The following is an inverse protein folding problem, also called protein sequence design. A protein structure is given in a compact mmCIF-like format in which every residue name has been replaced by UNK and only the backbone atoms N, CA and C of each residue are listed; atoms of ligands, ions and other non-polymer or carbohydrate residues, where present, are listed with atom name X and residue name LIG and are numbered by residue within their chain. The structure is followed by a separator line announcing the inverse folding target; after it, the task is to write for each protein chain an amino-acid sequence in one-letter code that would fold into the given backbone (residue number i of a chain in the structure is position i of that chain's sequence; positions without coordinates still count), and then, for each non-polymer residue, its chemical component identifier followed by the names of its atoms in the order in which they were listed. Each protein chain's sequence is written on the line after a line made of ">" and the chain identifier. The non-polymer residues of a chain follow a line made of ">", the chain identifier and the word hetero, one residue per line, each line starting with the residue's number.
data_IF_205358457984
#
_entry.id   IF_205358457984
#
_cell.length_a   1.000
_cell.length_b   1.000
_cell.length_c   1.000
_cell.angle_alpha   90.00
_cell.angle_beta   90.00
_cell.angle_gamma   90.00
#
_symmetry.space_group_name_H-M   'P 1'
#
loop_
_entity.id
_entity.type
_entity.pdbx_description
1 polymer ?
#
# COMPACT_ATOMS: atom_id res chain seq x y z
N UNK A 1 38.67 30.38 57.23
CA UNK A 1 39.47 29.55 58.90
C UNK A 1 39.34 27.86 58.31
N UNK A 2 40.31 27.94 57.82
CA UNK A 2 41.90 27.16 58.55
C UNK A 2 41.36 25.68 58.81
N UNK A 3 41.89 24.50 58.40
CA UNK A 3 42.83 23.03 58.67
C UNK A 3 41.48 22.78 59.62
N UNK A 4 41.38 21.40 59.53
CA UNK A 4 42.68 20.02 59.77
C UNK A 4 42.82 18.78 59.40
N UNK A 5 44.12 18.52 58.89
CA UNK A 5 44.54 17.09 58.65
C UNK A 5 44.74 16.29 59.83
N UNK A 6 44.49 15.09 60.00
CA UNK A 6 45.27 13.56 60.61
C UNK A 6 44.80 12.86 60.01
N UNK A 7 46.00 12.35 58.42
CA UNK A 7 47.06 11.74 59.01
C UNK A 7 47.41 9.76 60.26
N UNK A 8 46.94 8.51 59.99
CA UNK A 8 47.93 7.78 60.31
C UNK A 8 48.28 6.94 59.11
N UNK A 9 49.58 6.71 59.37
CA UNK A 9 50.34 5.83 58.58
C UNK A 9 50.20 4.38 59.04
N UNK A 10 49.83 3.56 58.60
CA UNK A 10 50.35 1.95 58.73
C UNK A 10 51.33 1.25 57.52
N UNK A 11 52.12 1.78 57.46
CA UNK A 11 53.11 0.26 57.50
C UNK A 11 52.93 -1.11 55.89
N UNK A 12 54.03 -0.78 54.62
CA UNK A 12 54.36 -1.79 54.26
C UNK A 12 55.15 -3.27 54.76
N UNK A 13 54.08 -4.27 54.63
CA UNK A 13 54.88 -5.42 54.70
C UNK A 13 54.71 -6.15 53.56
N UNK A 14 55.54 -6.45 52.66
CA UNK A 14 55.64 -7.28 51.32
C UNK A 14 55.56 -8.64 51.45
N UNK A 15 54.75 -9.15 51.43
CA UNK A 15 54.74 -10.97 51.69
C UNK A 15 54.03 -11.44 50.02
N UNK A 16 55.45 -12.02 49.26
CA UNK A 16 55.77 -12.70 48.47
C UNK A 16 54.76 -14.15 48.53
N UNK A 17 53.56 -14.46 47.83
CA UNK A 17 52.59 -15.62 47.36
C UNK A 17 53.24 -15.93 45.89
N UNK A 18 54.08 -16.91 46.22
CA UNK A 18 54.54 -17.48 44.89
C UNK A 18 53.42 -18.34 44.77
N UNK A 19 52.69 -18.01 43.83
CA UNK A 19 51.84 -18.26 42.99
C UNK A 19 52.29 -19.71 42.11
N UNK A 20 52.43 -20.98 42.25
CA UNK A 20 52.44 -22.10 41.99
C UNK A 20 51.20 -22.33 40.87
N UNK A 21 51.84 -22.26 39.76
CA UNK A 21 50.68 -22.26 37.93
C UNK A 21 50.70 -23.70 38.24
N UNK A 22 49.06 -24.21 38.27
CA UNK A 22 48.51 -25.55 37.92
C UNK A 22 47.65 -24.92 36.26
N UNK A 23 48.95 -24.51 35.60
CA UNK A 23 47.90 -24.58 34.03
C UNK A 23 48.27 -25.94 33.53
N UNK A 24 47.01 -26.65 33.88
CA UNK A 24 46.32 -28.10 33.11
C UNK A 24 45.75 -28.67 33.38
N UNK A 25 44.72 -28.05 33.99
CA UNK A 25 42.93 -28.91 33.65
C UNK A 25 42.25 -28.90 32.02
N UNK A 26 42.70 -29.65 31.58
CA UNK A 26 42.21 -30.09 29.74
C UNK A 26 40.68 -29.48 30.37
N UNK A 27 39.88 -28.81 29.08
CA UNK A 27 38.44 -28.77 29.24
C UNK A 27 37.66 -30.19 28.99
N UNK A 28 38.09 -31.41 28.81
CA UNK A 28 37.65 -32.47 28.30
C UNK A 28 37.03 -33.00 29.61
N UNK A 29 37.35 -32.48 31.05
CA UNK A 29 36.46 -32.82 32.22
C UNK A 29 35.39 -32.31 32.40
N UNK A 30 35.01 -31.59 31.69
CA UNK A 30 33.98 -30.82 32.11
C UNK A 30 32.76 -31.32 30.93
N UNK A 31 32.79 -31.98 30.04
CA UNK A 31 32.29 -32.57 29.44
C UNK A 31 30.98 -33.83 29.99
N UNK A 32 31.82 -34.28 30.84
CA UNK A 32 30.78 -35.53 31.39
C UNK A 32 30.01 -35.08 33.00
N UNK A 33 29.96 -33.92 33.05
CA UNK A 33 28.90 -32.94 33.96
C UNK A 33 27.93 -32.55 33.30
N UNK A 34 27.87 -31.88 32.05
CA UNK A 34 27.08 -30.95 31.62
C UNK A 34 27.11 -31.61 30.04
N UNK A 35 25.81 -32.04 29.66
CA UNK A 35 25.84 -31.90 27.99
C UNK A 35 25.12 -30.55 27.39
N UNK A 36 26.73 -30.02 27.18
CA UNK A 36 26.75 -28.93 26.00
C UNK A 36 27.17 -29.65 25.16
N UNK A 37 26.14 -29.16 23.77
CA UNK A 37 26.26 -29.99 22.76
C UNK A 37 27.40 -28.99 21.80
N UNK A 38 28.34 -29.76 20.98
CA UNK A 38 29.81 -29.45 20.58
C UNK A 38 28.98 -27.99 19.64
N UNK A 39 30.42 -27.26 20.17
CA UNK A 39 30.05 -26.06 19.33
C UNK A 39 30.22 -26.32 17.45
N UNK A 40 29.03 -26.16 16.85
CA UNK A 40 29.46 -26.30 14.95
C UNK A 40 30.23 -25.57 14.28
N UNK A 41 31.37 -25.56 13.73
CA UNK A 41 32.33 -24.98 13.10
C UNK A 41 32.14 -23.75 12.45
N UNK A 42 32.17 -22.61 12.64
CA UNK A 42 31.89 -21.45 11.91
C UNK A 42 32.62 -21.38 10.93
N UNK A 43 31.57 -21.31 9.79
CA UNK A 43 32.06 -21.21 8.39
C UNK A 43 32.92 -20.50 8.03
N UNK A 44 34.01 -20.89 7.66
CA UNK A 44 35.02 -19.56 7.17
C UNK A 44 34.64 -18.87 5.83
N UNK A 45 34.88 -17.38 6.44
CA UNK A 45 34.52 -16.50 5.37
C UNK A 45 34.98 -16.57 3.98
N UNK A 46 34.14 -16.32 3.16
CA UNK A 46 35.16 -16.79 1.60
C UNK A 46 34.79 -15.29 1.23
N UNK A 47 36.21 -14.58 1.23
CA UNK A 47 37.00 -13.49 1.20
C UNK A 47 36.53 -12.77 -0.53
N UNK A 48 35.34 -12.51 -0.79
CA UNK A 48 34.91 -12.08 -1.99
C UNK A 48 35.40 -10.39 -2.09
N UNK A 49 35.99 -9.96 -3.29
CA UNK A 49 36.87 -9.20 -3.91
C UNK A 49 35.17 -8.29 -4.32
N UNK A 50 35.13 -7.00 -3.24
CA UNK A 50 34.18 -6.18 -3.46
C UNK A 50 34.65 -5.49 -4.97
N UNK A 51 34.90 -5.17 -5.76
CA UNK A 51 35.16 -4.87 -7.19
C UNK A 51 34.08 -6.44 -8.10
N UNK A 52 34.54 -7.33 -7.57
CA UNK A 52 34.28 -7.93 -8.66
C UNK A 52 32.18 -8.65 -8.05
N UNK A 53 31.64 -8.02 -6.70
CA UNK A 53 30.66 -7.91 -6.19
C UNK A 53 29.98 -6.83 -6.98
N UNK A 54 30.57 -5.64 -6.81
CA UNK A 54 30.31 -4.03 -7.69
C UNK A 54 29.65 -4.58 -9.31
N UNK A 55 30.87 -5.15 -9.96
CA UNK A 55 31.48 -5.70 -11.53
C UNK A 55 29.65 -6.54 -11.42
N UNK A 56 29.26 -7.58 -10.92
CA UNK A 56 28.08 -8.55 -10.60
C UNK A 56 27.30 -7.75 -10.64
N UNK A 57 27.02 -6.64 -9.79
CA UNK A 57 26.07 -5.96 -9.39
C UNK A 57 25.43 -5.11 -10.25
N UNK A 58 26.24 -4.45 -10.52
CA UNK A 58 26.05 -4.02 -12.35
C UNK A 58 25.76 -4.31 -13.67
N UNK A 59 26.36 -5.47 -13.70
CA UNK A 59 26.18 -6.36 -14.84
C UNK A 59 24.09 -7.18 -14.22
N UNK A 60 24.04 -7.36 -13.19
CA UNK A 60 22.64 -7.70 -12.80
C UNK A 60 21.77 -6.97 -13.21
N UNK A 61 22.41 -5.41 -12.53
CA UNK A 61 21.41 -4.44 -13.15
C UNK A 61 21.06 -4.10 -14.50
N UNK A 62 22.34 -3.92 -15.50
CA UNK A 62 21.98 -4.00 -16.60
C UNK A 62 21.34 -5.00 -17.36
N UNK A 63 21.32 -6.61 -16.92
CA UNK A 63 20.33 -7.60 -17.12
C UNK A 63 19.07 -7.26 -16.75
N UNK A 64 19.08 -6.71 -15.33
CA UNK A 64 17.44 -6.37 -15.31
C UNK A 64 17.12 -5.35 -15.89
N UNK A 65 17.58 -4.51 -16.48
CA UNK A 65 16.78 -3.37 -16.78
C UNK A 65 16.65 -3.59 -18.43
N UNK A 66 18.12 -4.59 -19.27
CA UNK A 66 17.24 -5.42 -20.07
C UNK A 66 16.46 -6.24 -20.11
N UNK A 67 15.89 -7.32 -19.23
CA UNK A 67 14.80 -8.03 -18.59
C UNK A 67 13.44 -7.41 -18.37
N UNK A 68 13.60 -5.64 -17.65
CA UNK A 68 13.01 -5.26 -16.88
C UNK A 68 11.79 -4.93 -18.42
N UNK A 69 12.42 -4.93 -19.71
CA UNK A 69 11.54 -4.30 -20.77
C UNK A 69 10.88 -5.21 -21.38
N UNK A 70 10.87 -6.74 -20.75
CA UNK A 70 10.52 -7.73 -21.55
C UNK A 70 9.20 -8.34 -20.59
N UNK A 71 9.08 -7.66 -19.11
CA UNK A 71 7.94 -8.28 -18.43
C UNK A 71 6.63 -8.25 -18.29
N UNK A 72 6.36 -7.58 -19.19
CA UNK A 72 5.32 -6.52 -19.58
C UNK A 72 4.57 -7.23 -21.26
N UNK A 73 5.05 -7.84 -21.55
CA UNK A 73 4.74 -8.30 -22.89
C UNK A 73 3.73 -9.34 -22.75
N UNK A 74 3.42 -9.97 -21.97
CA UNK A 74 2.16 -11.04 -22.04
C UNK A 74 1.00 -10.15 -20.80
N UNK A 75 0.18 -9.54 -20.53
CA UNK A 75 -1.15 -8.99 -20.28
C UNK A 75 -2.09 -9.71 -19.61
N UNK A 76 -2.85 -9.60 -17.75
CA UNK A 76 -3.69 -10.60 -17.96
C UNK A 76 -4.86 -10.40 -19.23
N UNK A 77 -5.43 -11.39 -19.24
CA UNK A 77 -6.94 -10.94 -19.93
C UNK A 77 -7.68 -10.15 -19.64
N UNK A 78 -8.20 -9.94 -18.48
CA UNK A 78 -8.72 -8.96 -17.59
C UNK A 78 -8.57 -7.93 -18.21
N UNK A 79 -7.35 -7.24 -18.50
CA UNK A 79 -7.15 -6.19 -19.34
C UNK A 79 -7.93 -5.68 -20.36
N UNK A 80 -8.46 -7.19 -21.52
CA UNK A 80 -9.22 -6.61 -22.42
C UNK A 80 -10.34 -6.59 -22.59
N UNK A 81 -11.02 -6.52 -21.58
CA UNK A 81 -12.41 -5.97 -21.16
C UNK A 81 -12.54 -4.79 -20.75
N UNK A 82 -13.37 -3.99 -21.18
CA UNK A 82 -13.81 -2.86 -20.85
C UNK A 82 -15.25 -2.19 -20.25
N UNK A 83 -16.28 -3.85 -20.51
CA UNK A 83 -17.08 -3.69 -19.64
C UNK A 83 -16.88 -4.09 -17.89
N UNK A 84 -17.21 -3.32 -17.32
CA UNK A 84 -17.16 -3.47 -15.62
C UNK A 84 -17.52 -4.88 -15.15
N UNK A 85 -18.73 -5.83 -16.07
CA UNK A 85 -19.64 -6.89 -15.27
C UNK A 85 -19.01 -7.96 -15.54
N UNK A 86 -18.87 -7.86 -16.57
CA UNK A 86 -17.73 -8.84 -17.18
C UNK A 86 -16.19 -9.10 -16.22
N UNK A 87 -15.50 -8.04 -16.02
CA UNK A 87 -14.57 -7.82 -14.92
C UNK A 87 -14.51 -8.50 -13.44
N UNK A 88 -15.93 -7.90 -12.82
CA UNK A 88 -16.19 -8.23 -11.85
C UNK A 88 -16.45 -10.07 -11.42
N UNK A 89 -17.06 -10.62 -12.66
CA UNK A 89 -17.10 -11.95 -12.94
C UNK A 89 -15.90 -12.62 -12.52
N UNK A 90 -14.99 -12.24 -13.03
CA UNK A 90 -13.14 -12.43 -13.23
C UNK A 90 -12.71 -12.26 -12.02
N UNK A 91 -12.99 -11.59 -11.12
CA UNK A 91 -12.34 -11.17 -9.87
C UNK A 91 -12.75 -11.76 -8.82
N UNK A 92 -11.89 -12.51 -8.05
CA UNK A 92 -11.52 -13.37 -6.52
C UNK A 92 -12.60 -12.67 -5.86
N UNK A 93 -13.41 -13.59 -4.85
CA UNK A 93 -14.17 -13.22 -3.80
C UNK A 93 -14.18 -13.41 -2.47
N UNK A 94 -13.89 -12.47 -1.23
CA UNK A 94 -13.54 -12.96 -0.20
C UNK A 94 -14.73 -13.78 0.59
N UNK A 95 -14.63 -14.13 1.83
CA UNK A 95 -15.80 -14.50 2.77
C UNK A 95 -17.31 -13.76 3.09
N UNK A 96 -17.20 -12.45 2.55
CA UNK A 96 -18.09 -11.41 2.73
C UNK A 96 -18.52 -11.73 1.82
N UNK A 97 -17.78 -11.65 0.68
CA UNK A 97 -18.30 -11.51 -1.26
C UNK A 97 -17.97 -10.56 -1.44
N UNK A 98 -16.93 -9.57 -0.86
CA UNK A 98 -16.32 -8.78 -1.70
C UNK A 98 -15.78 -8.95 -2.66
N UNK A 99 -15.06 -7.58 -3.19
CA UNK A 99 -13.67 -8.64 -4.29
C UNK A 99 -12.24 -8.15 -3.70
N UNK A 100 -11.62 -9.34 -3.18
CA UNK A 100 -10.59 -9.63 -3.18
C UNK A 100 -9.62 -9.04 -4.09
N UNK A 101 -9.02 -7.65 -3.97
CA UNK A 101 -7.63 -7.39 -4.75
C UNK A 101 -6.49 -7.82 -4.45
N UNK A 102 -6.07 -8.24 -3.54
CA UNK A 102 -5.45 -8.88 -2.90
C UNK A 102 -4.94 -9.91 -3.23
N UNK A 103 -6.48 -10.97 -3.21
CA UNK A 103 -6.07 -12.15 -4.06
C UNK A 103 -6.10 -12.24 -5.29
N UNK A 104 -6.41 -11.29 -5.99
CA UNK A 104 -6.19 -11.12 -7.38
C UNK A 104 -4.46 -10.52 -7.88
N UNK A 105 -3.71 -10.27 -7.64
CA UNK A 105 -2.79 -9.69 -7.38
C UNK A 105 -1.93 -11.53 -6.84
N UNK A 106 -2.14 -11.95 -5.92
CA UNK A 106 -1.33 -13.35 -5.54
C UNK A 106 -1.52 -14.02 -6.58
N UNK A 107 -2.83 -14.15 -7.26
CA UNK A 107 -3.02 -14.95 -8.32
C UNK A 107 -2.61 -14.62 -9.72
N UNK A 108 -2.26 -13.32 -9.55
CA UNK A 108 -1.83 -13.01 -11.09
C UNK A 108 -3.08 -12.71 -12.08
N UNK A 109 -4.58 -12.83 -11.65
CA UNK A 109 -5.76 -12.68 -12.50
C UNK A 109 -5.19 -10.64 -12.82
N UNK A 110 -4.12 -10.00 -12.05
CA UNK A 110 -4.54 -8.80 -12.30
C UNK A 110 -2.72 -7.97 -12.00
N UNK A 111 -2.58 -7.60 -12.87
CA UNK A 111 -0.88 -7.16 -12.72
C UNK A 111 -0.67 -5.48 -12.97
N UNK A 112 -1.22 -4.90 -12.07
CA UNK A 112 -1.32 -3.60 -12.20
C UNK A 112 0.08 -3.19 -12.25
N UNK A 113 1.05 -2.38 -13.09
CA UNK A 113 2.00 -1.66 -13.50
C UNK A 113 2.55 -0.56 -12.12
N UNK A 114 3.40 -0.63 -11.96
CA UNK A 114 4.14 0.24 -10.52
C UNK A 114 4.59 1.90 -11.00
N UNK A 115 4.73 1.87 -12.36
CA UNK A 115 5.25 3.22 -13.21
C UNK A 115 4.25 3.54 -14.43
N UNK A 116 4.22 4.13 -15.10
CA UNK A 116 4.22 5.01 -16.43
C UNK A 116 5.27 4.29 -17.64
N UNK A 117 5.16 3.25 -18.40
CA UNK A 117 5.62 2.52 -19.36
C UNK A 117 6.18 4.46 -20.30
N UNK A 118 7.51 4.04 -20.40
CA UNK A 118 8.47 5.33 -21.08
C UNK A 118 8.82 5.92 -20.03
N UNK A 119 8.55 6.03 -18.65
CA UNK A 119 8.93 7.29 -18.11
C UNK A 119 10.36 6.35 -16.81
N UNK A 120 10.96 6.74 -16.24
CA UNK A 120 11.65 6.82 -15.22
C UNK A 120 10.87 6.43 -14.41
N UNK A 121 11.73 4.73 -13.68
CA UNK A 121 10.90 3.93 -12.60
C UNK A 121 11.14 4.14 -11.47
N UNK A 122 9.87 4.48 -10.38
CA UNK A 122 10.58 5.05 -9.36
C UNK A 122 11.69 4.78 -8.60
N UNK A 123 12.23 5.07 -7.38
CA UNK A 123 13.33 4.82 -6.38
C UNK A 123 13.28 3.28 -5.77
N UNK A 124 12.20 3.01 -5.33
CA UNK A 124 11.85 1.64 -4.97
C UNK A 124 11.32 0.98 -6.36
N UNK A 125 11.91 -0.31 -5.79
CA UNK A 125 11.34 -1.32 -7.28
C UNK A 125 9.83 -1.91 -7.00
N UNK A 126 9.34 -2.67 -8.10
CA UNK A 126 8.41 -3.13 -8.05
C UNK A 126 8.52 -4.19 -7.61
N UNK A 127 7.31 -4.72 -6.58
CA UNK A 127 6.87 -5.82 -5.98
C UNK A 127 7.81 -5.18 -4.29
N UNK A 128 8.41 -4.10 -3.77
CA UNK A 128 8.85 -3.70 -2.80
C UNK A 128 7.52 -3.85 -1.80
N UNK A 129 7.42 -4.77 -0.72
CA UNK A 129 7.00 -5.45 0.48
C UNK A 129 7.43 -4.98 1.69
N UNK A 130 6.63 -3.93 2.07
CA UNK A 130 7.60 -3.50 3.53
C UNK A 130 6.80 -4.61 4.69
N UNK A 131 7.35 -5.21 5.41
CA UNK A 131 7.25 -6.09 6.17
C UNK A 131 7.11 -5.75 7.84
N UNK A 132 7.07 -4.47 7.78
CA UNK A 132 6.56 -4.34 9.56
C UNK A 132 5.54 -3.48 9.78
N UNK A 133 4.94 -5.01 10.56
CA UNK A 133 3.23 -4.77 10.60
C UNK A 133 2.70 -4.72 11.94
N UNK A 134 1.79 -4.04 12.11
CA UNK A 134 1.21 -3.62 13.46
C UNK A 134 -0.22 -4.14 13.98
N UNK A 135 0.24 -4.49 15.25
CA UNK A 135 -1.14 -4.79 15.77
C UNK A 135 -1.67 -3.70 16.72
N UNK A 136 -3.26 -3.26 16.64
CA UNK A 136 -4.00 -2.73 17.28
C UNK A 136 -4.66 -3.21 18.64
N UNK A 137 -4.08 -3.30 19.65
CA UNK A 137 -5.01 -4.12 20.70
C UNK A 137 -6.34 -3.53 20.86
N UNK A 138 -7.51 -4.67 21.22
CA UNK A 138 -8.75 -4.52 21.56
C UNK A 138 -8.83 -4.46 22.74
N UNK A 139 -10.87 -3.82 23.04
CA UNK A 139 -10.79 -4.38 24.44
C UNK A 139 -10.70 -5.91 24.66
N UNK A 140 -10.99 -7.02 23.57
CA UNK A 140 -10.31 -8.27 24.00
C UNK A 140 -9.43 -9.06 22.61
N UNK A 141 -9.57 -10.10 23.01
CA UNK A 141 -8.18 -11.00 21.76
C UNK A 141 -9.35 -10.78 20.44
N UNK A 142 -10.54 -10.84 20.42
CA UNK A 142 -11.26 -11.45 19.63
C UNK A 142 -11.26 -9.94 18.81
N UNK A 143 -11.36 -9.04 19.30
CA UNK A 143 -11.48 -7.66 19.09
C UNK A 143 -9.82 -7.27 18.07
N UNK A 144 -9.09 -7.57 18.57
CA UNK A 144 -7.24 -7.23 18.05
C UNK A 144 -7.53 -7.33 16.64
N UNK A 145 -7.05 -5.90 16.44
CA UNK A 145 -7.10 -5.68 14.80
C UNK A 145 -5.73 -5.70 14.24
N UNK A 146 -5.32 -6.09 13.04
CA UNK A 146 -3.41 -5.92 12.23
C UNK A 146 -3.65 -5.35 11.01
N UNK A 147 -2.38 -4.96 10.89
CA UNK A 147 -2.28 -3.79 9.89
C UNK A 147 -1.35 -4.48 9.18
N UNK A 148 -1.09 -5.19 7.87
CA UNK A 148 0.07 -5.54 7.51
C UNK A 148 0.38 -4.51 6.32
N UNK A 149 1.86 -3.99 6.52
CA UNK A 149 2.27 -2.66 5.52
C UNK A 149 2.48 -3.39 4.22
N UNK A 150 2.80 -4.81 4.49
CA UNK A 150 3.31 -5.37 2.95
C UNK A 150 2.22 -5.70 2.04
N UNK A 151 0.79 -5.52 2.54
CA UNK A 151 -0.36 -5.99 1.44
C UNK A 151 -0.76 -4.02 1.31
N UNK A 152 -0.40 -3.43 1.80
CA UNK A 152 -0.64 -1.78 1.26
C UNK A 152 0.62 -1.49 0.65
N UNK A 153 1.48 -1.54 0.58
CA UNK A 153 2.98 -1.33 -0.02
C UNK A 153 3.23 -1.87 -1.98
N UNK A 154 2.41 -3.05 -1.83
CA UNK A 154 1.87 -3.21 -3.06
C UNK A 154 1.09 -2.59 -4.02
N UNK A 155 0.39 -1.46 -3.10
CA UNK A 155 -0.63 -0.80 -4.04
C UNK A 155 0.43 0.78 -3.86
N UNK A 156 0.40 1.23 -2.81
CA UNK A 156 0.57 2.40 -2.27
C UNK A 156 2.55 2.89 -1.92
N UNK A 157 2.44 3.75 -2.06
CA UNK A 157 3.71 4.35 -1.61
C UNK A 157 3.47 4.68 0.22
N UNK A 158 4.30 5.03 1.02
CA UNK A 158 4.67 5.79 2.05
C UNK A 158 3.75 7.17 2.41
N UNK A 159 4.16 8.14 1.29
CA UNK A 159 3.97 9.22 1.60
C UNK A 159 2.08 9.80 1.27
N UNK A 160 1.64 8.37 0.66
CA UNK A 160 -0.40 7.90 0.81
C UNK A 160 -0.86 8.28 1.75
N UNK A 161 -0.19 7.46 2.64
CA UNK A 161 -0.61 6.97 4.54
C UNK A 161 0.40 8.25 5.24
N UNK A 162 1.26 8.54 5.34
CA UNK A 162 2.34 9.15 6.38
C UNK A 162 2.27 10.39 5.84
N UNK A 163 2.25 11.72 6.39
CA UNK A 163 2.00 11.56 7.84
C UNK A 163 0.70 12.19 8.41
N UNK A 164 0.03 11.87 6.98
CA UNK A 164 -1.85 12.54 6.70
C UNK A 164 -2.32 12.09 7.76
N UNK A 165 -2.56 10.50 7.32
CA UNK A 165 -3.63 9.81 8.04
C UNK A 165 -3.21 8.95 9.16
N UNK A 166 -1.97 8.81 8.86
CA UNK A 166 -0.97 7.95 10.33
C UNK A 166 -0.04 8.90 10.74
N UNK A 167 0.43 9.16 11.72
CA UNK A 167 1.76 9.28 11.94
C UNK A 167 2.73 8.08 12.23
N UNK A 168 3.74 8.42 12.24
CA UNK A 168 4.97 7.40 12.28
C UNK A 168 4.93 6.53 13.23
N UNK A 169 4.07 7.14 14.65
CA UNK A 169 3.98 6.42 15.99
C UNK A 169 2.91 6.62 16.75
N UNK A 170 2.27 6.60 17.59
CA UNK A 170 1.58 6.89 18.35
C UNK A 170 -0.44 7.24 17.84
N UNK A 171 -0.31 6.73 16.45
CA UNK A 171 -1.61 6.94 16.46
C UNK A 171 -2.52 5.92 16.62
N UNK A 172 -3.92 7.31 17.47
CA UNK A 172 -4.73 6.10 18.30
C UNK A 172 -6.04 6.18 17.51
N UNK A 173 -6.34 5.21 16.97
CA UNK A 173 -7.77 4.55 16.02
C UNK A 173 -8.93 4.51 16.98
N UNK A 174 -10.20 4.62 16.66
CA UNK A 174 -10.70 3.74 17.58
C UNK A 174 -12.39 3.71 16.24
N UNK A 175 -13.34 2.92 16.33
CA UNK A 175 -14.02 2.47 15.36
C UNK A 175 -14.94 3.11 14.81
N UNK A 176 -15.44 4.01 15.78
CA UNK A 176 -16.05 5.46 15.86
C UNK A 176 -15.54 6.29 15.00
N UNK A 177 -13.91 6.45 14.80
CA UNK A 177 -13.41 7.26 13.63
C UNK A 177 -13.27 6.23 12.31
N UNK A 178 -13.46 5.61 11.99
CA UNK A 178 -13.51 4.66 11.10
C UNK A 178 -14.56 4.57 10.28
N UNK A 179 -15.53 4.34 11.28
CA UNK A 179 -17.25 4.97 10.65
C UNK A 179 -17.31 6.37 10.34
N UNK A 180 -16.42 7.22 10.77
CA UNK A 180 -16.73 8.35 10.02
C UNK A 180 -15.90 8.87 8.84
N UNK A 181 -15.01 8.04 8.48
CA UNK A 181 -14.38 7.95 7.16
C UNK A 181 -12.82 8.68 7.22
N UNK A 182 -12.29 8.18 8.65
CA UNK A 182 -11.21 8.65 9.05
C UNK A 182 -10.16 7.52 8.91
N UNK A 183 -8.92 7.42 9.04
CA UNK A 183 -8.19 6.45 9.02
C UNK A 183 -8.31 5.18 8.23
N UNK A 184 -8.23 4.02 8.12
CA UNK A 184 -8.43 2.93 7.33
C UNK A 184 -9.98 3.26 6.44
N UNK A 185 -10.79 3.59 6.89
CA UNK A 185 -12.02 4.46 5.75
C UNK A 185 -11.46 5.60 5.05
N UNK A 186 -10.47 5.99 4.92
CA UNK A 186 -10.04 7.06 3.89
C UNK A 186 -10.02 6.18 2.19
N UNK A 187 -9.68 4.60 2.83
CA UNK A 187 -9.66 3.75 2.00
C UNK A 187 -11.07 2.61 1.56
N UNK A 188 -10.77 1.88 2.28
CA UNK A 188 -11.40 1.05 2.76
C UNK A 188 -13.33 1.26 3.03
N UNK A 189 -14.04 0.77 1.80
CA UNK A 189 -15.62 1.42 1.62
C UNK A 189 -15.32 2.39 0.72
N UNK A 190 -14.40 2.59 -0.11
CA UNK A 190 -13.87 3.98 -1.17
C UNK A 190 -14.05 3.34 -2.20
N UNK A 191 -12.26 2.66 -2.06
CA UNK A 191 -11.50 1.91 -3.51
C UNK A 191 -11.14 1.00 -3.00
N UNK A 192 -11.42 0.53 -1.36
CA UNK A 192 -11.53 -1.05 -0.91
C UNK A 192 -12.49 -1.41 -0.71
N UNK A 193 -12.58 -2.80 0.07
CA UNK A 193 -13.46 -3.52 0.75
C UNK A 193 -13.94 -2.80 1.53
N UNK A 194 -15.83 -2.27 2.10
CA UNK A 194 -16.36 -1.79 2.95
C UNK A 194 -15.78 -2.39 4.22
N UNK A 195 -15.82 -1.49 5.39
CA UNK A 195 -15.25 -1.83 7.18
C UNK A 195 -16.30 -2.74 7.47
N UNK A 196 -17.96 -2.19 7.00
CA UNK A 196 -18.76 -2.48 7.99
C UNK A 196 -18.94 -4.08 7.45
N UNK A 197 -18.77 -4.59 6.15
CA UNK A 197 -18.42 -5.97 5.88
C UNK A 197 -17.70 -6.91 5.91
N UNK A 198 -16.99 -6.42 6.46
CA UNK A 198 -15.52 -7.79 6.45
C UNK A 198 -14.76 -7.36 7.76
N UNK A 199 -15.11 -7.18 9.01
CA UNK A 199 -14.55 -7.67 10.30
C UNK A 199 -13.59 -8.00 10.46
N UNK A 200 -13.70 -9.36 9.76
CA UNK A 200 -12.84 -10.69 9.89
C UNK A 200 -11.16 -10.36 9.25
N UNK A 201 -11.15 -9.72 8.55
CA UNK A 201 -10.05 -8.70 7.71
C UNK A 201 -9.15 -7.84 8.43
N UNK A 202 -9.85 -7.38 9.35
CA UNK A 202 -8.64 -6.37 10.36
C UNK A 202 -8.60 -7.05 11.76
N UNK A 203 -9.75 -7.35 12.20
CA UNK A 203 -10.18 -8.37 13.20
C UNK A 203 -9.90 -10.03 13.70
N UNK A 204 -8.52 -10.25 13.78
CA UNK A 204 -7.85 -11.59 13.52
C UNK A 204 -8.39 -12.61 14.29
N UNK A 205 -9.16 -12.52 15.63
CA UNK A 205 -9.65 -12.92 16.56
C UNK A 205 -11.01 -13.60 16.51
N UNK A 206 -11.60 -12.69 14.97
CA UNK A 206 -13.27 -12.46 14.92
C UNK A 206 -13.34 -13.80 13.20
N UNK A 207 -14.27 -14.11 13.93
CA UNK A 207 -15.31 -14.89 12.52
C UNK A 207 -16.50 -14.68 12.63
N UNK A 208 -16.74 -14.36 10.85
CA UNK A 208 -18.14 -13.77 11.01
C UNK A 208 -18.81 -14.32 9.71
N UNK A 209 -20.10 -14.84 9.41
CA UNK A 209 -21.09 -15.55 8.52
C UNK A 209 -20.35 -15.25 6.87
N UNK A 210 -20.67 -15.71 6.13
CA UNK A 210 -20.28 -15.53 4.60
C UNK A 210 -21.91 -14.73 4.02
N UNK A 211 -21.45 -14.15 2.72
CA UNK A 211 -22.11 -13.54 1.82
C UNK A 211 -22.73 -12.47 2.20
N UNK A 212 -22.17 -11.28 3.10
CA UNK A 212 -22.22 -10.44 3.24
C UNK A 212 -22.72 -8.78 2.83
N UNK A 213 -21.62 -8.83 1.76
CA UNK A 213 -21.39 -7.99 0.80
C UNK A 213 -22.50 -7.33 0.25
N UNK A 214 -23.23 -6.75 -0.52
CA UNK A 214 -24.24 -6.45 -1.55
C UNK A 214 -23.08 -5.41 -2.49
N UNK A 215 -24.08 -5.74 -3.90
CA UNK A 215 -23.64 -5.07 -5.31
C UNK A 215 -23.27 -3.63 -4.98
N UNK A 216 -24.45 -3.00 -4.57
CA UNK A 216 -23.82 -1.36 -3.57
C UNK A 216 -22.37 -1.22 -3.33
N UNK A 217 -21.97 -2.12 -2.68
CA UNK A 217 -20.72 -1.86 -1.65
C UNK A 217 -19.21 -2.49 -1.73
N UNK A 218 -19.26 -3.04 -3.24
CA UNK A 218 -18.20 -3.44 -4.00
C UNK A 218 -16.94 -2.33 -4.19
N UNK A 219 -16.76 -1.46 -3.55
CA UNK A 219 -15.69 -0.92 -3.33
C UNK A 219 -15.20 -0.05 -4.83
N UNK A 220 -16.70 0.80 -5.07
CA UNK A 220 -16.53 1.43 -5.98
C UNK A 220 -16.22 0.95 -7.79
N UNK A 221 -16.55 -0.32 -8.37
CA UNK A 221 -17.10 -0.47 -9.49
C UNK A 221 -17.77 0.66 -10.01
N UNK A 222 -19.28 0.78 -9.47
CA UNK A 222 -19.95 1.66 -9.87
C UNK A 222 -19.81 3.18 -8.50
N UNK A 223 -19.29 4.43 -8.80
CA UNK A 223 -19.51 5.31 -7.89
C UNK A 223 -20.71 5.45 -8.14
N UNK A 224 -22.02 5.42 -7.93
CA UNK A 224 -23.15 5.71 -7.57
C UNK A 224 -23.10 7.37 -7.03
N UNK A 225 -23.67 7.91 -8.47
CA UNK A 225 -23.40 10.08 -8.41
C UNK A 225 -24.40 9.68 -6.97
N UNK A 226 -23.98 10.22 -5.85
CA UNK A 226 -24.44 10.94 -4.44
C UNK A 226 -25.67 11.18 -4.96
N UNK A 227 -26.23 11.64 -6.39
CA UNK A 227 -27.48 11.63 -6.95
C UNK A 227 -28.09 10.52 -6.70
N UNK A 228 -28.22 9.54 -7.25
CA UNK A 228 -28.31 8.20 -7.09
C UNK A 228 -28.64 7.50 -5.61
N UNK A 229 -27.96 7.57 -5.05
CA UNK A 229 -28.16 7.43 -3.62
C UNK A 229 -29.02 8.53 -2.55
N UNK A 230 -29.30 9.58 -3.30
CA UNK A 230 -30.02 10.44 -2.74
C UNK A 230 -31.30 10.37 -2.95
N UNK A 231 -31.89 10.24 -4.35
CA UNK A 231 -32.79 10.04 -5.36
C UNK A 231 -33.65 8.95 -4.70
N UNK A 232 -32.89 7.80 -4.44
CA UNK A 232 -33.41 6.53 -3.93
C UNK A 232 -33.72 6.55 -2.16
N UNK A 233 -33.33 7.46 -1.61
CA UNK A 233 -33.73 7.66 -0.17
C UNK A 233 -35.06 8.57 0.04
N UNK A 234 -35.22 9.26 -0.99
CA UNK A 234 -36.41 9.64 -0.69
C UNK A 234 -36.32 11.51 -0.52
N UNK A 235 -35.01 11.36 -0.29
CA UNK A 235 -34.71 12.75 1.13
C UNK A 235 -33.79 14.28 0.11
N UNK A 236 -33.89 13.87 -0.86
CA UNK A 236 -33.05 14.85 -2.13
C UNK A 236 -33.80 16.30 -2.90
N UNK A 237 -33.63 17.36 -2.24
CA UNK A 237 -34.06 18.87 -2.88
C UNK A 237 -33.29 18.97 -4.08
N UNK A 238 -33.41 18.52 -5.19
CA UNK A 238 -32.97 18.98 -6.47
C UNK A 238 -31.66 19.85 -6.43
N UNK A 239 -32.34 21.75 -5.53
CA UNK A 239 -31.43 22.46 -6.12
C UNK A 239 -30.00 22.12 -5.05
N UNK A 240 -29.61 21.54 -4.27
CA UNK A 240 -28.95 20.97 -3.16
C UNK A 240 -27.92 20.29 -3.70
N UNK A 241 -28.42 19.18 -4.44
CA UNK A 241 -27.65 17.99 -5.75
C UNK A 241 -27.04 19.04 -6.29
N UNK A 242 -27.20 20.30 -6.63
CA UNK A 242 -26.44 21.29 -7.31
C UNK A 242 -24.95 21.42 -7.31
N UNK A 243 -25.19 21.60 -5.76
CA UNK A 243 -23.76 21.49 -4.87
C UNK A 243 -22.59 21.25 -4.98
N UNK A 244 -22.96 19.53 -4.54
CA UNK A 244 -22.25 18.52 -4.29
C UNK A 244 -21.37 18.17 -5.93
N UNK A 245 -21.96 18.72 -7.56
CA UNK A 245 -21.69 18.85 -8.25
C UNK A 245 -21.28 19.77 -9.06
N UNK A 246 -21.00 20.91 -8.47
CA UNK A 246 -20.23 22.71 -8.79
C UNK A 246 -18.84 22.40 -9.24
N UNK A 247 -18.08 20.86 -9.18
CA UNK A 247 -17.44 20.69 -9.56
C UNK A 247 -17.23 20.79 -11.55
N UNK A 248 -17.97 21.78 -12.13
CA UNK A 248 -17.47 22.14 -13.41
C UNK A 248 -18.79 21.10 -14.62
N UNK A 249 -20.08 22.28 -14.46
CA UNK A 249 -21.01 22.62 -15.38
C UNK A 249 -20.09 22.55 -16.71
N UNK A 250 -19.33 21.57 -17.42
CA UNK A 250 -18.93 21.71 -18.69
C UNK A 250 -19.11 23.63 -19.31
N UNK A 251 -18.24 24.41 -19.22
CA UNK A 251 -18.77 25.44 -20.33
C UNK A 251 -18.89 25.61 -22.13
N UNK A 252 -18.72 24.53 -22.10
CA UNK A 252 -18.87 24.01 -23.34
C UNK A 252 -20.31 23.40 -23.83
N UNK A 253 -20.97 22.86 -22.35
CA UNK A 253 -22.51 22.42 -22.52
C UNK A 253 -22.04 20.62 -22.87
N UNK A 254 -21.25 20.33 -22.12
CA UNK A 254 -21.17 18.61 -22.84
C UNK A 254 -21.01 18.20 -20.72
N UNK A 255 -21.48 16.81 -21.30
CA UNK A 255 -21.83 16.00 -19.85
C UNK A 255 -21.09 15.96 -18.79
N UNK A 256 -20.36 16.23 -17.68
CA UNK A 256 -19.24 15.91 -16.41
C UNK A 256 -18.42 14.53 -17.33
N UNK A 257 -17.31 14.72 -17.06
CA UNK A 257 -16.16 13.95 -17.47
C UNK A 257 -16.58 13.11 -15.88
N UNK A 258 -16.59 11.42 -16.48
CA UNK A 258 -16.33 10.29 -15.56
C UNK A 258 -14.49 9.72 -15.42
N UNK A 259 -14.52 9.29 -14.42
CA UNK A 259 -13.04 8.54 -14.15
C UNK A 259 -13.59 7.29 -13.57
N UNK A 260 -14.01 6.28 -14.19
CA UNK A 260 -14.40 5.16 -13.31
C UNK A 260 -12.20 4.19 -12.83
N UNK A 261 -12.70 4.75 -11.48
CA UNK A 261 -11.34 3.68 -11.04
C UNK A 261 -11.29 2.35 -11.25
N UNK A 262 -11.95 1.50 -11.58
CA UNK A 262 -11.93 0.05 -11.64
C UNK A 262 -10.47 0.00 -12.82
N UNK A 263 -11.26 0.27 -14.05
CA UNK A 263 -10.43 0.62 -15.18
C UNK A 263 -9.01 0.36 -15.25
N UNK A 264 -8.62 1.32 -14.21
CA UNK A 264 -7.10 2.14 -13.71
C UNK A 264 -6.55 1.51 -13.01
N UNK A 265 -7.03 0.61 -11.87
CA UNK A 265 -6.85 -0.10 -10.75
C UNK A 265 -6.31 -1.51 -11.13
N UNK A 266 -7.27 -2.07 -12.18
CA UNK A 266 -6.66 -3.29 -12.83
C UNK A 266 -5.21 -3.25 -13.99
N UNK A 267 -4.48 -1.76 -14.39
CA UNK A 267 -3.50 -1.85 -15.26
C UNK A 267 -2.89 -0.94 -14.31
N UNK A 268 -2.89 -0.37 -13.23
CA UNK A 268 -2.11 0.87 -12.36
C UNK A 268 -2.35 0.72 -10.73
N UNK A 269 -1.42 0.81 -10.20
CA UNK A 269 -1.35 0.78 -8.76
C UNK A 269 -1.73 1.96 -8.55
N UNK A 270 -2.17 2.33 -7.09
CA UNK A 270 -2.59 4.01 -7.04
C UNK A 270 -1.39 4.97 -6.68
N UNK A 271 -0.26 4.30 -6.27
CA UNK A 271 0.86 5.11 -6.47
C UNK A 271 1.19 6.03 -7.90
N UNK A 272 1.19 5.29 -8.42
CA UNK A 272 1.44 5.89 -9.89
C UNK A 272 0.47 7.19 -10.08
N UNK A 273 -0.68 7.04 -9.79
CA UNK A 273 -1.47 8.72 -9.53
C UNK A 273 -1.63 9.83 -8.64
N UNK A 274 -1.95 9.13 -7.58
CA UNK A 274 -1.77 9.23 -5.96
C UNK A 274 -0.15 9.06 -5.54
N UNK A 275 0.88 10.45 -4.78
CA UNK A 275 0.08 11.86 -5.00
C UNK A 275 0.72 12.96 -6.21
N UNK A 276 1.06 12.36 -7.06
CA UNK A 276 1.53 12.98 -8.14
C UNK A 276 1.10 13.46 -9.27
N UNK A 277 -0.53 12.97 -10.14
CA UNK A 277 -0.66 13.01 -10.92
C UNK A 277 -1.99 14.05 -10.24
N UNK A 278 -2.59 13.54 -9.09
CA UNK A 278 -3.49 13.94 -8.70
C UNK A 278 -3.92 13.56 -6.83
N UNK A 279 -4.28 14.82 -6.61
CA UNK A 279 -4.76 14.52 -5.31
C UNK A 279 -6.02 13.36 -4.59
N UNK A 280 -6.01 12.57 -3.85
CA UNK A 280 -7.03 11.68 -3.72
C UNK A 280 -7.92 12.49 -2.78
N UNK A 281 -8.29 13.24 -3.51
CA UNK A 281 -9.27 14.00 -2.80
C UNK A 281 -10.67 14.58 -4.01
N UNK A 282 -12.15 13.99 -3.90
CA UNK A 282 -13.04 14.88 -4.53
C UNK A 282 -13.52 16.17 -4.20
N UNK A 283 -13.26 17.08 -5.80
CA UNK A 283 -12.47 18.20 -6.26
C UNK A 283 -11.36 18.91 -5.55
N UNK A 284 -10.30 18.75 -5.52
CA UNK A 284 -9.28 19.10 -5.00
C UNK A 284 -8.26 19.58 -6.75
N UNK A 285 -8.79 18.56 -7.42
CA UNK A 285 -7.85 18.41 -9.05
C UNK A 285 -8.78 19.84 -9.84
N UNK A 286 -7.97 21.01 -9.89
CA UNK A 286 -8.69 21.28 -11.01
C UNK A 286 -8.11 21.50 -12.53
N UNK A 287 -8.99 20.04 -13.45
CA UNK A 287 -8.19 19.55 -14.72
C UNK A 287 -9.34 20.28 -15.96
N UNK A 288 -8.25 20.84 -16.64
CA UNK A 288 -8.79 21.56 -18.00
C UNK A 288 -8.18 20.65 -19.35
N UNK A 289 -9.17 21.15 -20.26
CA UNK A 289 -8.44 19.96 -21.76
C UNK A 289 -7.10 20.22 -22.29
N UNK A 290 -6.75 22.25 -21.33
CA UNK A 290 -5.25 22.19 -22.08
C UNK A 290 -4.21 21.42 -21.15
N UNK A 291 -4.64 21.62 -20.13
CA UNK A 291 -3.80 20.93 -19.03
C UNK A 291 -3.60 19.32 -19.53
N UNK A 292 -4.54 18.64 -19.94
CA UNK A 292 -4.54 17.11 -20.52
C UNK A 292 -3.87 17.72 -22.13
N UNK A 293 -4.30 18.31 -22.87
CA UNK A 293 -3.38 18.66 -24.13
C UNK A 293 -1.41 18.94 -24.16
N UNK A 294 -1.30 19.66 -22.41
CA UNK A 294 -0.07 19.53 -22.12
C UNK A 294 0.43 18.57 -21.77
N UNK A 295 -0.19 17.38 -21.69
CA UNK A 295 0.66 16.38 -20.87
C UNK A 295 0.75 16.19 -19.42
N UNK A 296 -0.46 17.35 -18.98
CA UNK A 296 -1.15 16.94 -17.36
C UNK A 296 -2.00 16.11 -17.15
N UNK A 297 -2.27 15.66 -15.74
CA UNK A 297 -3.19 14.97 -15.45
C UNK A 297 -3.59 13.74 -16.49
N UNK A 298 -4.68 13.69 -16.93
CA UNK A 298 -5.28 12.44 -17.57
C UNK A 298 -3.93 12.32 -18.81
N UNK A 299 -3.84 13.33 -19.19
CA UNK A 299 -2.40 13.47 -20.61
C UNK A 299 -1.20 13.04 -20.89
N UNK A 300 -1.06 12.23 -18.77
CA UNK A 300 0.15 11.69 -18.73
C UNK A 300 0.32 10.70 -19.31
N UNK A 301 -1.37 10.17 -19.72
CA UNK A 301 -1.25 8.74 -20.04
C UNK A 301 -1.90 8.72 -21.65
N UNK A 302 -3.13 9.44 -21.38
CA UNK A 302 -3.70 9.70 -22.28
C UNK A 302 -3.36 10.66 -23.61
N UNK A 303 -2.07 10.19 -24.50
CA UNK A 303 -1.28 10.74 -25.13
C UNK A 303 -0.83 10.12 -26.37
N UNK A 304 -1.57 9.02 -26.62
CA UNK A 304 -1.30 8.05 -27.93
C UNK A 304 -0.04 7.18 -27.76
N UNK A 305 0.56 6.84 -26.32
CA UNK A 305 0.91 6.44 -26.31
C UNK A 305 1.25 5.14 -25.37
N UNK A 306 0.56 5.81 -24.10
CA UNK A 306 0.36 4.78 -23.14
C UNK A 306 -1.02 4.06 -23.00
N UNK A 307 -2.06 5.36 -23.56
CA UNK A 307 -3.59 4.81 -24.32
C UNK A 307 -3.94 6.02 -24.89
N UNK A 308 -5.12 5.90 -25.11
CA UNK A 308 -5.56 6.57 -26.73
C UNK A 308 -4.78 8.03 -26.31
N UNK A 309 -5.14 9.20 -27.61
CA UNK A 309 -4.77 10.40 -26.84
C UNK A 309 -6.35 10.91 -26.98
N UNK A 310 -6.03 12.11 -25.87
CA UNK A 310 -6.94 12.47 -25.13
C UNK A 310 -7.82 14.09 -26.32
N UNK A 311 -8.01 13.81 -27.79
CA UNK A 311 -8.29 14.54 -29.22
C UNK A 311 -9.40 14.77 -28.99
N UNK A 312 -9.86 15.62 -29.80
CA UNK A 312 -10.80 16.05 -30.68
C UNK A 312 -11.53 14.85 -31.32
N UNK A 313 -12.59 14.09 -30.96
CA UNK A 313 -12.80 13.00 -31.63
C UNK A 313 -13.40 11.85 -30.11
N UNK A 314 -12.21 12.18 -29.10
CA UNK A 314 -12.50 11.00 -28.28
C UNK A 314 -13.44 11.53 -26.67
N UNK A 315 -14.39 12.56 -27.22
CA UNK A 315 -14.98 13.41 -26.00
C UNK A 315 -15.58 12.27 -25.10
N UNK A 316 -17.01 11.88 -25.66
CA UNK A 316 -17.67 10.66 -25.56
C UNK A 316 -16.95 9.47 -24.35
N UNK A 317 -16.04 9.49 -24.53
CA UNK A 317 -15.30 8.43 -23.42
C UNK A 317 -15.13 8.89 -22.13
N UNK A 318 -14.99 10.32 -21.57
CA UNK A 318 -14.91 10.67 -20.73
C UNK A 318 -16.35 11.43 -20.24
N UNK A 319 -16.57 11.99 -21.12
CA UNK A 319 -17.81 13.02 -21.05
C UNK A 319 -19.08 12.26 -21.66
N UNK A 320 -19.92 11.21 -20.42
CA UNK A 320 -20.70 10.66 -20.44
C UNK A 320 -21.84 11.24 -19.68
N UNK A 321 -23.28 11.39 -20.27
CA UNK A 321 -24.41 11.56 -19.60
C UNK A 321 -24.99 10.46 -18.23
N UNK A 322 -25.12 11.12 -17.09
CA UNK A 322 -25.33 9.81 -16.53
C UNK A 322 -26.65 9.26 -16.38
N UNK A 323 -26.70 7.73 -16.46
CA UNK A 323 -28.22 7.36 -17.16
C UNK A 323 -29.31 7.40 -16.30
N UNK A 324 -30.15 7.89 -17.08
CA UNK A 324 -31.53 8.56 -16.48
C UNK A 324 -32.22 9.76 -16.39
N UNK A 325 -31.27 11.10 -17.53
CA UNK A 325 -32.07 12.22 -17.28
C UNK A 325 -32.54 12.27 -19.29
N UNK A 326 -33.95 12.06 -19.03
CA UNK A 326 -34.36 12.88 -20.26
C UNK A 326 -35.16 14.25 -19.90
#
# INVERSE_FOLDING_TARGET
>A
MRRLRRSITRTFLAGTLTIIGVSGCSRRALSVLVDVPEEEAKPQAVQVDSTILRALADSLRALQELAGFQHDTVRPEIEKFLDPDTVVALLPRDNAGNIDWMQALRDSVIRPRAYIPGERPPPRPDGFQFAFDFYFPGPNQVTDAFFPHSSHTQWLDCRQCHSRIFRYRGTKIQMADIFQGKYCAECHGKVAYPVMTACERCHTGMSMPPNRATPELLGTLRLRPAVEILAEAGTADSTKLEGINKGVASRMGLPPAQFPHWVHRIRFRCKVCHMDIFEPRNGANAVTMRDISEGRYCGRCHNGKVAFAAGFGECQRCHVAPEGGE
#
